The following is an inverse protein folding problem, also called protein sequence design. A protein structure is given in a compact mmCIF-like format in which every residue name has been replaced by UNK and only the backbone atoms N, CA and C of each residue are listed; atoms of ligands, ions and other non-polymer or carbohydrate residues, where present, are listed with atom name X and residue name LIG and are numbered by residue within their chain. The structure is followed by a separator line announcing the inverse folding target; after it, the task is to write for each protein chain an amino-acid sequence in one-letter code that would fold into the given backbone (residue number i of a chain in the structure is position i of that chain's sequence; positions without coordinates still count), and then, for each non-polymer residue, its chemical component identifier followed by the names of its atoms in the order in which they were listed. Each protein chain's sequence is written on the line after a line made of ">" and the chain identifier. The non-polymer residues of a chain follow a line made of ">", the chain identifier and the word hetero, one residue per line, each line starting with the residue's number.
data_IF_591474978139
#
_entry.id   IF_591474978139
#
_cell.length_a   1.000
_cell.length_b   1.000
_cell.length_c   1.000
_cell.angle_alpha   90.00
_cell.angle_beta   90.00
_cell.angle_gamma   90.00
#
_symmetry.space_group_name_H-M   'P 1'
#
loop_
_entity.id
_entity.type
_entity.pdbx_description
1 polymer ?
#
# COMPACT_ATOMS: atom_id res chain seq x y z
N UNK A 1 -26.86 -13.95 22.75
CA UNK A 1 -26.37 -13.39 21.68
C UNK A 1 -25.08 -14.12 21.83
N UNK A 2 -24.39 -14.40 20.49
CA UNK A 2 -22.93 -14.24 20.43
C UNK A 2 -22.71 -12.44 20.31
N UNK A 3 -21.87 -11.55 21.12
CA UNK A 3 -21.17 -10.42 20.91
C UNK A 3 -20.11 -10.76 20.07
N UNK A 4 -20.59 -10.11 18.92
CA UNK A 4 -19.18 -10.24 18.17
C UNK A 4 -18.20 -8.99 18.25
N UNK A 5 -16.76 -9.86 18.58
CA UNK A 5 -15.91 -8.73 18.51
C UNK A 5 -15.86 -7.24 17.35
N UNK A 6 -16.03 -5.87 17.72
CA UNK A 6 -15.80 -5.25 17.02
C UNK A 6 -14.62 -4.88 16.72
N UNK A 7 -13.40 -4.38 16.07
CA UNK A 7 -11.92 -4.37 15.99
C UNK A 7 -11.71 -3.04 15.04
N UNK A 8 -10.93 -2.34 15.47
CA UNK A 8 -10.44 -1.35 14.51
C UNK A 8 -9.65 -2.30 13.34
N UNK A 9 -10.27 -1.78 12.24
CA UNK A 9 -9.22 -2.10 10.63
C UNK A 9 -8.77 -1.14 10.05
N UNK A 10 -7.28 -1.34 9.84
CA UNK A 10 -6.52 -0.11 9.13
C UNK A 10 -6.22 -0.65 7.78
N UNK A 11 -6.20 0.66 6.77
CA UNK A 11 -5.42 0.38 5.55
C UNK A 11 -5.33 1.64 5.02
N UNK A 12 -4.29 1.35 4.38
CA UNK A 12 -3.41 2.24 3.55
C UNK A 12 -3.25 2.23 2.02
N UNK A 13 -3.97 2.80 1.85
CA UNK A 13 -4.35 2.80 -0.16
C UNK A 13 -3.47 3.72 -0.64
N UNK A 14 -3.05 2.90 -1.97
CA UNK A 14 -2.14 3.17 -2.89
C UNK A 14 -2.67 3.06 -4.74
N UNK A 15 -2.70 4.19 -5.29
CA UNK A 15 -3.29 3.60 -6.69
C UNK A 15 -2.13 3.91 -7.53
N UNK A 16 -2.39 3.33 -8.77
CA UNK A 16 -1.17 3.15 -9.57
C UNK A 16 -1.61 2.93 -10.82
N UNK A 17 -0.97 3.33 -11.76
CA UNK A 17 -1.31 3.15 -13.77
C UNK A 17 -0.54 1.56 -13.97
N UNK A 18 0.59 1.69 -13.30
CA UNK A 18 1.29 0.51 -13.09
C UNK A 18 0.30 -0.88 -12.60
N UNK A 19 0.17 -1.59 -13.52
CA UNK A 19 -0.29 -3.01 -13.51
C UNK A 19 0.31 -4.28 -12.37
N UNK A 20 1.68 -3.87 -12.64
CA UNK A 20 2.71 -4.43 -11.30
C UNK A 20 2.67 -4.06 -10.07
N UNK A 21 2.46 -2.46 -10.04
CA UNK A 21 2.72 -2.31 -8.65
C UNK A 21 4.19 -2.17 -8.02
N UNK A 22 5.21 -1.47 -9.30
CA UNK A 22 6.34 -1.72 -8.90
C UNK A 22 7.15 -0.19 -8.04
N UNK A 23 6.11 0.49 -8.64
CA UNK A 23 6.87 2.00 -8.53
C UNK A 23 5.43 2.66 -6.70
N UNK A 24 4.91 1.63 -5.76
CA UNK A 24 4.58 2.28 -4.87
C UNK A 24 5.61 2.56 -3.25
N UNK A 25 5.22 3.86 -3.01
CA UNK A 25 6.15 4.44 -1.97
C UNK A 25 5.46 4.38 -0.52
N UNK A 26 6.00 3.67 0.19
CA UNK A 26 5.85 3.80 1.74
C UNK A 26 6.70 4.29 2.55
N UNK A 27 5.99 5.56 3.30
CA UNK A 27 7.03 6.10 4.45
C UNK A 27 7.29 5.33 5.15
N UNK A 28 8.12 5.61 5.93
CA UNK A 28 8.89 4.67 7.51
C UNK A 28 7.78 4.87 8.38
N UNK A 29 6.79 5.86 8.41
CA UNK A 29 5.84 5.67 9.36
C UNK A 29 5.07 4.82 9.29
N UNK A 30 4.49 5.06 7.68
CA UNK A 30 3.55 3.99 7.55
C UNK A 30 3.54 2.74 7.40
N UNK A 31 5.07 1.86 7.06
CA UNK A 31 5.29 0.50 7.35
C UNK A 31 5.80 0.15 8.73
N UNK A 32 6.17 1.37 10.01
CA UNK A 32 6.34 1.10 11.41
C UNK A 32 4.74 0.85 11.80
N UNK A 33 3.56 1.52 11.55
CA UNK A 33 2.47 1.35 11.63
C UNK A 33 1.37 0.31 11.27
N UNK A 34 1.84 -0.35 9.89
CA UNK A 34 1.57 -1.45 9.83
C UNK A 34 2.08 -2.82 10.47
N UNK A 35 3.18 -2.59 10.30
CA UNK A 35 3.93 -3.35 11.93
C UNK A 35 3.55 -4.02 13.16
N UNK A 36 3.01 -2.68 13.44
CA UNK A 36 2.33 -2.53 14.99
C UNK A 36 1.22 -2.71 15.01
N UNK A 37 0.32 -3.00 13.73
CA UNK A 37 -0.62 -3.22 13.20
C UNK A 37 -1.48 -4.35 12.57
N UNK A 38 -0.05 -5.51 12.43
CA UNK A 38 -0.17 -6.13 11.01
C UNK A 38 -1.40 -7.65 11.52
N UNK A 39 -2.13 -7.57 11.85
CA UNK A 39 -2.87 -8.60 12.33
C UNK A 39 -4.63 -8.00 12.30
N UNK A 40 -4.94 -6.87 12.22
CA UNK A 40 -5.86 -5.95 11.90
C UNK A 40 -5.54 -4.75 10.82
N UNK A 41 -4.43 -4.96 9.54
CA UNK A 41 -4.24 -4.36 8.95
C UNK A 41 -4.40 -4.25 7.70
N UNK A 42 -4.21 -3.81 6.09
CA UNK A 42 -3.94 -4.03 4.90
C UNK A 42 -3.19 -3.09 4.13
N UNK A 43 -2.58 -3.39 2.95
CA UNK A 43 -2.27 -1.73 1.79
C UNK A 43 -3.12 -2.06 0.63
N UNK A 44 -4.00 -1.49 0.45
CA UNK A 44 -5.01 -1.63 -0.61
C UNK A 44 -4.20 -0.97 -2.29
N UNK A 45 -3.77 -1.71 -3.13
CA UNK A 45 -3.08 -1.41 -4.27
C UNK A 45 -4.23 -1.23 -5.11
N UNK A 46 -4.85 0.14 -5.53
CA UNK A 46 -5.74 0.21 -6.80
C UNK A 46 -4.57 0.72 -7.81
N UNK A 47 -5.16 0.17 -8.97
CA UNK A 47 -4.89 -0.25 -10.31
C UNK A 47 -6.19 0.49 -11.05
N UNK A 48 -5.17 1.97 -11.87
CA UNK A 48 -6.46 2.43 -12.22
C UNK A 48 -5.90 2.62 -13.88
N UNK A 49 -6.60 2.86 -14.81
CA UNK A 49 -6.62 2.90 -16.30
C UNK A 49 -6.39 4.36 -16.23
N UNK A 50 -5.55 4.44 -17.63
CA UNK A 50 -5.20 5.81 -18.20
C UNK A 50 -6.02 6.60 -18.31
N UNK A 51 -7.95 6.47 -18.24
CA UNK A 51 -8.40 7.07 -18.30
C UNK A 51 -9.79 7.20 -17.01
N UNK A 52 -8.24 7.15 -16.07
CA UNK A 52 -8.68 6.95 -14.49
C UNK A 52 -10.28 6.34 -14.11
N UNK A 53 -10.12 5.00 -14.78
CA UNK A 53 -11.08 4.02 -14.22
C UNK A 53 -10.22 3.22 -13.42
N UNK A 54 -10.88 2.77 -12.17
CA UNK A 54 -10.20 1.90 -11.48
C UNK A 54 -11.04 0.39 -11.92
N UNK A 55 -9.64 -0.48 -12.60
CA UNK A 55 -9.57 -1.15 -13.52
C UNK A 55 -9.49 -3.00 -12.15
N UNK A 56 -8.88 -2.71 -10.93
CA UNK A 56 -8.10 -3.56 -9.98
C UNK A 56 -8.20 -3.21 -8.85
N UNK A 57 -8.24 -3.98 -7.91
CA UNK A 57 -7.92 -3.32 -6.41
C UNK A 57 -7.32 -4.86 -5.68
N UNK A 58 -6.17 -4.34 -5.21
CA UNK A 58 -5.34 -5.73 -5.49
C UNK A 58 -5.38 -5.59 -2.85
N UNK A 59 -5.80 -5.93 -2.50
CA UNK A 59 -5.66 -5.89 -0.91
C UNK A 59 -4.34 -7.29 -0.52
N UNK A 60 -3.31 -6.52 0.37
CA UNK A 60 -2.42 -7.36 1.13
C UNK A 60 -1.97 -7.33 2.27
N UNK A 61 -1.75 -8.03 3.18
CA UNK A 61 -0.96 -7.62 4.53
C UNK A 61 0.22 -7.48 4.11
N UNK A 62 1.15 -6.82 4.82
CA UNK A 62 2.58 -6.61 5.41
C UNK A 62 3.82 -7.46 4.91
N UNK A 63 2.88 -9.00 5.56
CA UNK A 63 3.72 -10.38 5.48
C UNK A 63 3.71 -10.48 4.16
N UNK A 64 2.62 -10.67 2.99
CA UNK A 64 2.50 -10.96 2.20
C UNK A 64 3.30 -9.73 0.87
N UNK A 65 3.29 -8.27 1.45
CA UNK A 65 4.06 -7.33 0.53
C UNK A 65 5.74 -8.07 0.97
N UNK A 66 6.03 -8.21 2.00
CA UNK A 66 7.65 -8.70 2.18
C UNK A 66 7.63 -10.10 1.21
N UNK A 67 6.24 -10.78 1.50
CA UNK A 67 7.10 -11.97 0.33
C UNK A 67 7.44 -11.40 -1.43
N UNK A 68 6.30 -10.64 -1.70
CA UNK A 68 6.44 -10.51 -2.81
C UNK A 68 7.25 -9.79 -3.72
N UNK A 69 7.45 -8.16 -2.68
CA UNK A 69 8.33 -7.22 -2.63
C UNK A 69 9.48 -6.70 -2.09
N UNK A 70 10.44 -6.25 -2.38
CA UNK A 70 11.47 -5.69 -2.00
C UNK A 70 11.12 -4.31 -1.26
N UNK A 71 11.21 -3.74 0.14
CA UNK A 71 11.72 -2.76 0.31
C UNK A 71 13.29 -1.86 0.37
N UNK A 72 12.94 -0.62 -0.97
CA UNK A 72 14.20 0.17 -1.04
C UNK A 72 14.37 1.47 -0.39
N UNK A 73 15.41 1.93 0.39
CA UNK A 73 15.07 2.80 1.44
C UNK A 73 15.74 4.14 -0.10
N UNK A 74 14.51 5.11 -0.19
CA UNK A 74 14.74 6.25 -1.37
C UNK A 74 15.70 7.19 -0.16
N UNK A 75 16.57 7.18 -0.72
CA UNK A 75 17.56 8.31 -0.21
C UNK A 75 17.67 10.24 -0.57
N UNK A 76 17.19 10.39 -2.04
CA UNK A 76 16.98 11.32 -2.64
C UNK A 76 16.18 11.01 -3.26
N UNK A 77 15.15 11.82 -3.98
CA UNK A 77 14.19 11.89 -5.27
C UNK A 77 14.59 13.13 -5.88
N UNK A 78 15.02 12.81 -7.46
CA UNK A 78 15.47 13.94 -8.23
C UNK A 78 14.19 14.09 -9.58
N UNK A 79 13.75 15.26 -9.55
CA UNK A 79 12.96 16.05 -10.11
C UNK A 79 13.42 17.00 -11.51
N UNK A 80 13.21 17.00 -12.35
CA UNK A 80 13.79 18.23 -13.53
C UNK A 80 13.12 19.77 -13.13
N UNK A 81 14.66 20.34 -13.32
CA UNK A 81 14.21 21.68 -13.23
C UNK A 81 13.36 22.10 -14.36
N UNK A 82 12.26 22.56 -14.31
CA UNK A 82 11.66 23.44 -15.49
C UNK A 82 10.25 22.43 -16.50
N UNK A 83 10.30 21.26 -15.76
CA UNK A 83 9.20 20.58 -16.20
C UNK A 83 7.78 21.83 -16.39
#
# INVERSE_FOLDING_TARGET
>A
MRGGLVEDFYIEVKATTDNGGGNIYLSSGQLNFLEENNDNSALAVVICGNDREVYNVIYRTLQEIRKDFQFEPIKFRLEQRGA
#
